data_IF_508810449722
#
_entry.id   IF_508810449722
#
_cell.length_a   1.000
_cell.length_b   1.000
_cell.length_c   1.000
_cell.angle_alpha   90.00
_cell.angle_beta   90.00
_cell.angle_gamma   90.00
#
_symmetry.space_group_name_H-M   'P 1'
#
loop_
_entity.id
_entity.type
_entity.pdbx_description
1 polymer ?
#
# COMPACT_ATOMS: atom_id res chain seq x y z
N UNK A 1 1.95 -11.38 -7.19
CA UNK A 1 2.00 -12.06 -5.46
C UNK A 1 0.63 -11.87 -5.08
N UNK A 2 -0.31 -12.74 -4.68
CA UNK A 2 -1.45 -12.57 -4.16
C UNK A 2 -2.00 -11.63 -3.11
N UNK A 3 -2.41 -10.69 -3.00
CA UNK A 3 -3.09 -9.81 -1.90
C UNK A 3 -4.47 -10.18 -1.95
N UNK A 4 -5.18 -10.82 -0.87
CA UNK A 4 -6.24 -10.17 -0.05
C UNK A 4 -7.49 -9.78 0.50
N UNK A 5 -8.62 -9.54 -0.24
CA UNK A 5 -9.55 -8.72 1.04
C UNK A 5 -10.42 -9.55 0.88
N UNK A 6 -11.23 -9.57 1.96
CA UNK A 6 -12.42 -10.36 2.42
C UNK A 6 -12.14 -11.93 1.46
N UNK A 7 -11.25 -12.46 1.46
CA UNK A 7 -11.27 -13.38 0.77
C UNK A 7 -11.16 -14.02 -0.91
N UNK A 8 -11.02 -12.42 -1.74
CA UNK A 8 -10.73 -12.50 -2.97
C UNK A 8 -9.64 -11.80 -2.88
N UNK A 9 -8.72 -12.56 -3.97
CA UNK A 9 -7.85 -12.03 -4.83
C UNK A 9 -7.86 -10.74 -5.26
N UNK A 10 -6.80 -10.01 -4.53
CA UNK A 10 -7.04 -8.48 -5.44
C UNK A 10 -5.60 -8.50 -6.09
N UNK A 11 -5.59 -8.19 -7.67
CA UNK A 11 -4.53 -7.49 -8.19
C UNK A 11 -3.90 -6.25 -8.17
N UNK A 12 -2.69 -5.69 -7.86
CA UNK A 12 -1.91 -4.70 -7.22
C UNK A 12 -0.63 -4.74 -8.44
N UNK A 13 -0.38 -3.93 -8.93
CA UNK A 13 0.96 -4.39 -9.50
C UNK A 13 2.15 -3.79 -8.96
N UNK A 14 3.24 -5.05 -9.20
CA UNK A 14 4.23 -5.12 -8.02
C UNK A 14 4.83 -3.86 -7.94
N UNK A 15 5.23 -3.00 -8.51
CA UNK A 15 6.05 -2.04 -8.12
C UNK A 15 5.06 -1.11 -7.32
N UNK A 16 3.89 -1.33 -6.93
CA UNK A 16 2.89 -0.30 -5.88
C UNK A 16 3.13 -1.06 -4.70
N UNK A 17 3.75 -2.22 -4.66
CA UNK A 17 3.63 -2.67 -3.07
C UNK A 17 5.38 -2.89 -2.52
N UNK A 18 5.36 -2.73 -1.61
CA UNK A 18 6.18 -2.43 -0.62
C UNK A 18 6.17 -3.11 0.46
N UNK A 19 7.04 -4.59 0.69
CA UNK A 19 6.91 -5.16 1.51
C UNK A 19 7.60 -5.24 2.47
N UNK A 20 7.42 -5.74 3.66
CA UNK A 20 8.20 -5.65 5.21
C UNK A 20 8.41 -7.23 4.74
N UNK A 21 8.97 -7.38 6.29
CA UNK A 21 8.94 -9.11 7.14
C UNK A 21 7.56 -9.54 7.82
N UNK A 22 7.04 -8.24 8.26
CA UNK A 22 5.42 -8.85 8.34
C UNK A 22 4.08 -7.60 8.45
N UNK A 23 4.93 -6.31 7.88
CA UNK A 23 4.12 -5.27 7.39
C UNK A 23 4.32 -4.83 5.97
N UNK A 24 3.22 -4.07 5.45
CA UNK A 24 3.63 -4.07 4.11
C UNK A 24 2.45 -2.45 3.42
N UNK A 25 2.89 -1.90 2.78
CA UNK A 25 1.77 -1.12 2.13
C UNK A 25 1.52 -1.11 0.67
N UNK A 26 0.33 -1.56 0.41
CA UNK A 26 0.02 -0.95 -1.04
C UNK A 26 -0.45 0.23 -1.98
N UNK A 27 -0.18 0.60 -2.79
CA UNK A 27 -0.36 1.82 -3.13
C UNK A 27 -1.72 1.58 -4.69
N UNK A 28 -3.33 2.11 -4.36
CA UNK A 28 -4.08 1.29 -5.44
C UNK A 28 -4.91 2.89 -5.58
N UNK A 29 -5.54 2.78 -6.84
CA UNK A 29 -6.90 3.46 -7.20
C UNK A 29 -7.69 4.02 -6.55
N UNK A 30 -8.42 4.67 -5.76
CA UNK A 30 -9.69 5.11 -4.52
C UNK A 30 -10.52 4.37 -5.72
N UNK A 31 -11.03 4.41 -6.82
CA UNK A 31 -11.66 3.85 -8.17
C UNK A 31 -10.97 3.64 -9.09
N UNK A 32 -12.41 3.21 -10.01
CA UNK A 32 -12.52 2.83 -11.57
C UNK A 32 -12.22 4.21 -12.50
N UNK A 33 -12.64 5.33 -12.00
CA UNK A 33 -12.50 6.47 -12.70
C UNK A 33 -12.09 7.88 -11.94
N UNK A 34 -11.07 7.45 -10.21
CA UNK A 34 -10.76 7.90 -9.69
C UNK A 34 -9.46 7.48 -9.31
N UNK A 35 -8.41 8.25 -10.00
CA UNK A 35 -6.92 7.80 -9.92
C UNK A 35 -6.47 8.63 -9.02
N UNK A 36 -6.95 8.95 -8.03
CA UNK A 36 -5.83 9.37 -6.76
C UNK A 36 -5.56 7.95 -5.65
N UNK A 37 -4.47 8.14 -5.45
CA UNK A 37 -3.89 7.22 -4.61
C UNK A 37 -3.80 7.22 -3.16
N UNK A 38 -4.54 5.97 -3.11
CA UNK A 38 -5.09 4.93 -1.96
C UNK A 38 -3.66 4.32 -1.07
N UNK A 39 -3.61 4.30 -0.51
CA UNK A 39 -2.47 3.44 0.67
C UNK A 39 -3.71 2.43 1.30
N UNK A 40 -3.16 1.33 1.49
CA UNK A 40 -3.61 -0.24 2.02
C UNK A 40 -2.45 -0.22 2.99
N UNK A 41 -2.83 -0.96 4.39
CA UNK A 41 -1.92 -1.42 5.23
C UNK A 41 -1.77 -2.90 4.99
N UNK A 42 -0.68 -3.41 4.99
CA UNK A 42 -1.32 -4.96 4.61
C UNK A 42 -0.25 -5.23 5.58
N UNK A 43 -0.11 -7.25 6.23
CA UNK A 43 0.30 -8.03 6.92
C UNK A 43 0.56 -9.09 6.12
N UNK A 44 1.19 -9.28 6.76
CA UNK A 44 1.61 -11.33 6.13
C UNK A 44 1.55 -12.20 6.99
N UNK A 45 0.90 -13.51 6.44
CA UNK A 45 0.81 -14.38 7.70
C UNK A 45 0.70 -15.61 6.91
N UNK A 46 2.06 -16.50 6.65
CA UNK A 46 1.77 -17.88 6.50
C UNK A 46 2.33 -17.71 4.66
N UNK A 47 3.04 -16.80 4.23
CA UNK A 47 3.60 -16.29 3.19
C UNK A 47 2.47 -15.74 2.66
N UNK A 48 1.47 -15.04 2.68
CA UNK A 48 0.21 -14.48 1.94
C UNK A 48 -0.04 -13.33 2.78
N UNK A 49 -0.74 -12.30 2.32
CA UNK A 49 -0.61 -11.18 2.38
C UNK A 49 -2.12 -10.90 1.84
N UNK A 50 -2.68 -9.67 3.75
CA UNK A 50 -3.54 -9.72 3.81
C UNK A 50 -4.15 -7.95 3.79
N UNK A 51 -5.20 -7.29 3.72
CA UNK A 51 -5.64 -5.58 4.00
C UNK A 51 -5.75 -6.16 5.22
N UNK A 52 -4.82 -5.10 6.56
CA UNK A 52 -4.82 -5.08 7.80
C UNK A 52 -6.49 -4.49 7.78
N UNK A 53 -7.52 -5.53 8.77
CA UNK A 53 -8.63 -4.96 9.24
C UNK A 53 -8.72 -4.06 10.68
N UNK A 54 -7.65 -4.70 11.26
CA UNK A 54 -7.33 -3.83 12.74
C UNK A 54 -6.10 -3.69 13.13
N UNK A 55 -6.09 -3.16 14.48
CA UNK A 55 -4.62 -2.63 15.15
C UNK A 55 -3.39 -3.80 14.59
N UNK A 56 -2.18 -3.43 15.07
CA UNK A 56 -1.13 -3.96 14.57
C UNK A 56 0.02 -4.08 15.88
N UNK A 57 0.60 -5.14 16.08
CA UNK A 57 1.68 -5.34 16.87
C UNK A 57 2.54 -4.18 17.02
N UNK A 58 3.09 -3.74 17.92
CA UNK A 58 3.91 -2.59 18.39
C UNK A 58 5.21 -2.79 17.86
N UNK A 59 5.70 -4.45 17.59
CA UNK A 59 6.96 -5.18 17.37
C UNK A 59 6.81 -4.94 15.99
N UNK A 60 5.75 -4.42 15.23
CA UNK A 60 6.37 -4.10 13.23
C UNK A 60 6.25 -2.74 13.39
N UNK A 61 6.13 -2.01 14.21
CA UNK A 61 6.32 -0.38 14.00
C UNK A 61 7.36 0.04 12.85
N UNK A 62 8.53 -0.33 13.36
CA UNK A 62 9.74 0.20 12.28
C UNK A 62 9.38 -0.26 11.00
N UNK A 63 9.33 -1.53 11.08
CA UNK A 63 9.15 -2.58 9.50
C UNK A 63 7.80 -1.79 8.80
N UNK A 64 6.79 -1.29 9.31
CA UNK A 64 5.62 -0.37 8.71
C UNK A 64 6.41 1.10 8.52
N UNK A 65 7.30 1.38 9.60
CA UNK A 65 7.73 2.54 8.83
C UNK A 65 8.62 2.56 7.29
N UNK A 66 9.39 1.97 7.55
CA UNK A 66 10.22 1.78 6.45
C UNK A 66 9.68 1.56 5.49
N UNK A 67 8.26 0.93 5.20
CA UNK A 67 7.45 0.26 3.95
C UNK A 67 6.69 1.64 3.72
N UNK A 68 6.08 2.48 4.48
CA UNK A 68 5.68 4.09 4.26
C UNK A 68 6.36 5.12 3.77
N UNK A 69 7.86 4.69 4.40
CA UNK A 69 8.43 5.38 3.55
C UNK A 69 8.70 4.67 2.25
N UNK A 70 9.30 3.90 2.01
CA UNK A 70 9.72 3.76 0.04
C UNK A 70 8.52 3.75 -0.11
N UNK A 71 6.92 3.87 -0.23
CA UNK A 71 5.75 4.08 -0.54
C UNK A 71 5.67 5.53 -1.21
N UNK A 72 6.18 6.24 -0.23
CA UNK A 72 6.12 7.88 -0.22
C UNK A 72 6.75 7.93 -1.09
N UNK A 73 8.34 7.66 -1.04
CA UNK A 73 9.65 7.79 -2.25
C UNK A 73 8.85 7.64 -3.48
N UNK A 74 8.46 6.47 -3.74
CA UNK A 74 7.47 6.23 -5.13
C UNK A 74 7.21 7.14 -5.88
N UNK A 75 5.86 7.68 -4.62
CA UNK A 75 4.48 8.47 -5.22
C UNK A 75 5.71 10.32 -6.05
N UNK A 76 6.92 10.00 -4.62
CA UNK A 76 7.63 11.45 -5.05
C UNK A 76 7.87 11.57 -6.30
N UNK A 77 8.68 10.45 -6.62
CA UNK A 77 9.11 10.46 -7.87
C UNK A 77 8.28 9.85 -9.15
N UNK A 78 7.18 9.05 -8.89
CA UNK A 78 6.52 8.33 -9.94
C UNK A 78 5.16 8.97 -10.51
N UNK A 79 4.70 9.27 -9.01
CA UNK A 79 3.11 10.07 -9.37
C UNK A 79 2.86 11.68 -10.00
N UNK A 80 1.70 11.97 -10.17
CA UNK A 80 1.11 13.47 -10.37
C UNK A 80 1.00 14.46 -8.92
N UNK A 81 0.97 15.05 -8.69
CA UNK A 81 0.86 15.54 -7.25
C UNK A 81 -0.14 16.87 -7.49
N UNK A 82 -1.32 15.93 -6.51
CA UNK A 82 -2.74 16.24 -6.93
C UNK A 82 -2.51 17.97 -6.76
N UNK A 83 -3.43 18.97 -7.77
CA UNK A 83 -3.55 20.50 -7.55
C UNK A 83 -3.99 20.71 -6.83
N UNK A 84 -4.62 20.25 -5.97
CA UNK A 84 -5.42 20.83 -4.63
C UNK A 84 -3.99 20.93 -3.56
N UNK A 85 -2.56 20.72 -3.70
CA UNK A 85 -1.32 20.53 -3.21
C UNK A 85 -1.59 19.12 -2.36
N UNK A 86 -2.56 18.19 -1.96
CA UNK A 86 -2.60 17.23 -0.87
C UNK A 86 -2.76 15.69 -1.52
N UNK A 87 -2.04 14.98 -1.74
CA UNK A 87 -2.33 13.56 -2.15
C UNK A 87 -1.83 13.26 -2.98
N UNK A 88 -1.96 12.48 -4.00
CA UNK A 88 -1.42 11.91 -5.65
C UNK A 88 -2.04 11.23 -6.31
N UNK A 89 -1.67 11.32 -7.85
CA UNK A 89 -2.90 10.14 -8.46
C UNK A 89 -2.00 9.86 -9.61
N UNK A 90 -2.23 8.52 -10.04
CA UNK A 90 -1.38 7.69 -10.59
C UNK A 90 -1.29 8.34 -12.10
N UNK A 91 0.00 8.31 -12.96
CA UNK A 91 -0.08 8.77 -14.23
C UNK A 91 -0.51 8.10 -15.35
#
# INVERSE_FOLDING_TARGET
MIIYKDGKELTIEDDHLFLGGCAGIALTKRGPTDPHIMFLILTEDDENWFISNNGFSSFWIDDLEIQIKKAKEWMENNAIKDPSGFGYTFK
#
